data_IF_803397495937
#
_entry.id   IF_803397495937
#
_cell.length_a   1.000
_cell.length_b   1.000
_cell.length_c   1.000
_cell.angle_alpha   90.00
_cell.angle_beta   90.00
_cell.angle_gamma   90.00
#
_symmetry.space_group_name_H-M   'P 1'
#
loop_
_entity.id
_entity.type
_entity.pdbx_description
1 polymer ?
#
# COMPACT_ATOMS: atom_id res chain seq x y z
N UNK A 1 5.61 -23.82 -25.14
CA UNK A 1 4.44 -23.43 -24.87
C UNK A 1 3.99 -22.02 -24.73
N UNK A 2 2.79 -22.15 -25.68
CA UNK A 2 1.96 -21.97 -25.11
C UNK A 2 1.42 -20.68 -24.42
N UNK A 3 1.16 -19.46 -25.17
CA UNK A 3 0.75 -18.32 -24.67
C UNK A 3 -0.60 -18.50 -24.41
N UNK A 4 -1.15 -18.70 -22.73
CA UNK A 4 -2.22 -18.77 -22.21
C UNK A 4 -2.34 -17.57 -22.33
N UNK A 5 -4.09 -17.30 -22.44
CA UNK A 5 -4.72 -16.08 -22.99
C UNK A 5 -4.70 -15.47 -21.46
N UNK A 6 -4.22 -13.81 -21.94
CA UNK A 6 -3.93 -12.91 -20.77
C UNK A 6 -5.36 -12.58 -20.47
N UNK A 7 -5.61 -12.61 -19.45
CA UNK A 7 -6.56 -12.30 -19.07
C UNK A 7 -7.53 -10.48 -19.24
N UNK A 8 -7.89 -10.30 -19.72
CA UNK A 8 -8.37 -8.42 -19.37
C UNK A 8 -8.30 -7.72 -18.88
N UNK A 9 -7.89 -7.91 -17.48
CA UNK A 9 -7.38 -7.74 -16.25
C UNK A 9 -5.98 -7.61 -16.13
N UNK A 10 -5.43 -8.45 -16.73
CA UNK A 10 -3.94 -8.49 -16.53
C UNK A 10 -3.32 -7.79 -17.36
N UNK A 11 -3.91 -7.73 -18.89
CA UNK A 11 -3.73 -6.63 -19.99
C UNK A 11 -3.89 -5.51 -19.55
N UNK A 12 -4.94 -4.98 -18.84
CA UNK A 12 -5.02 -3.31 -17.92
C UNK A 12 -3.95 -3.24 -17.10
N UNK A 13 -4.24 -4.25 -16.02
CA UNK A 13 -2.56 -3.86 -14.94
C UNK A 13 -1.59 -4.05 -15.44
N UNK A 14 -0.81 -4.50 -16.48
CA UNK A 14 0.27 -4.46 -17.08
C UNK A 14 0.86 -2.98 -17.81
N UNK A 15 -0.78 -2.27 -18.35
CA UNK A 15 -0.70 -1.05 -19.18
C UNK A 15 -0.48 -0.23 -17.72
N UNK A 16 -1.57 -0.20 -16.74
CA UNK A 16 -1.24 0.76 -15.81
C UNK A 16 0.02 0.97 -14.73
N UNK A 17 0.73 -0.24 -14.86
CA UNK A 17 2.08 -0.25 -14.08
C UNK A 17 2.45 0.34 -14.99
N UNK A 18 3.03 -0.12 -16.65
CA UNK A 18 3.96 0.73 -16.92
C UNK A 18 3.92 1.76 -17.33
N UNK A 19 2.77 2.70 -17.40
CA UNK A 19 2.20 4.21 -17.11
C UNK A 19 2.67 4.60 -16.18
N UNK A 20 2.35 4.10 -15.08
CA UNK A 20 2.63 4.63 -13.35
C UNK A 20 4.40 4.51 -13.11
N UNK A 21 4.86 3.59 -13.92
CA UNK A 21 6.72 3.19 -13.87
C UNK A 21 6.94 5.13 -14.60
N UNK A 22 6.65 4.91 -15.79
CA UNK A 22 7.23 6.06 -16.70
C UNK A 22 7.01 7.12 -16.33
N UNK A 23 5.42 7.62 -15.12
CA UNK A 23 5.37 8.58 -14.55
C UNK A 23 6.31 8.78 -13.15
N UNK A 24 6.57 7.77 -12.75
CA UNK A 24 7.45 7.87 -11.09
C UNK A 24 8.84 8.07 -11.72
N UNK A 25 9.33 7.21 -13.38
CA UNK A 25 10.65 7.74 -13.52
C UNK A 25 10.80 9.46 -13.68
N UNK A 26 9.54 10.46 -14.66
CA UNK A 26 9.83 10.89 -14.47
C UNK A 26 9.69 12.11 -13.73
N UNK A 27 9.13 12.13 -12.86
CA UNK A 27 8.88 12.79 -11.37
C UNK A 27 10.09 12.43 -10.55
N UNK A 28 10.49 11.49 -10.43
CA UNK A 28 12.04 11.37 -9.91
C UNK A 28 13.40 11.81 -10.72
N UNK A 29 12.99 12.02 -11.61
CA UNK A 29 14.29 12.18 -12.50
C UNK A 29 15.53 11.38 -13.11
N UNK A 30 15.30 10.05 -12.55
CA UNK A 30 16.41 8.97 -12.13
C UNK A 30 16.39 8.45 -13.75
N UNK A 31 17.49 7.77 -14.48
CA UNK A 31 17.06 7.05 -15.95
C UNK A 31 17.43 5.40 -15.03
N UNK A 32 16.47 5.07 -16.02
CA UNK A 32 16.30 3.47 -16.13
C UNK A 32 17.27 2.28 -15.98
N UNK A 33 19.16 3.33 -16.06
CA UNK A 33 19.96 2.38 -15.31
C UNK A 33 19.89 2.72 -14.20
N UNK A 34 20.00 3.68 -13.89
CA UNK A 34 20.08 4.13 -12.17
C UNK A 34 18.96 2.96 -11.32
N UNK A 35 18.10 2.60 -11.94
CA UNK A 35 17.34 2.27 -11.51
C UNK A 35 17.35 0.43 -11.83
N UNK A 36 18.16 0.01 -12.62
CA UNK A 36 18.99 -0.83 -12.74
C UNK A 36 19.62 -1.70 -11.80
N UNK A 37 20.72 -0.78 -11.04
CA UNK A 37 21.91 -0.49 -10.38
C UNK A 37 20.90 -0.60 -9.12
N UNK A 38 20.11 0.09 -8.96
CA UNK A 38 19.94 -0.04 -7.08
C UNK A 38 18.81 -1.20 -6.80
N UNK A 39 18.01 -1.57 -8.17
CA UNK A 39 17.24 -3.07 -7.88
C UNK A 39 17.85 -4.27 -7.79
N UNK A 40 19.33 -3.72 -8.88
CA UNK A 40 19.71 -5.20 -9.05
C UNK A 40 19.17 -5.79 -10.45
N UNK A 41 18.05 -5.87 -10.89
CA UNK A 41 17.10 -6.36 -11.95
C UNK A 41 17.70 -6.36 -12.95
N UNK A 42 18.08 -7.00 -13.94
CA UNK A 42 17.95 -6.84 -15.27
C UNK A 42 17.78 -6.15 -16.07
N UNK A 43 18.29 -4.92 -16.90
CA UNK A 43 17.71 -4.18 -17.64
C UNK A 43 16.84 -4.42 -19.12
N UNK A 44 16.97 -5.85 -19.29
CA UNK A 44 16.14 -6.19 -20.26
C UNK A 44 14.47 -6.51 -19.71
N UNK A 45 14.11 -6.69 -17.96
CA UNK A 45 13.63 -7.10 -17.20
C UNK A 45 12.73 -5.44 -16.95
N UNK A 46 13.03 -5.14 -16.88
CA UNK A 46 13.17 -3.40 -16.26
C UNK A 46 12.12 -3.03 -17.95
N UNK A 47 13.09 -3.06 -19.07
CA UNK A 47 12.36 -2.72 -20.40
C UNK A 47 11.22 -3.10 -20.35
N UNK A 48 10.83 -4.58 -20.17
CA UNK A 48 9.77 -5.43 -20.32
C UNK A 48 8.95 -4.82 -19.54
N UNK A 49 8.78 -3.82 -18.04
CA UNK A 49 7.92 -4.04 -17.12
C UNK A 49 7.85 -2.31 -17.70
N UNK A 50 8.41 -1.35 -18.06
CA UNK A 50 8.19 -0.13 -18.45
C UNK A 50 7.15 -0.20 -19.88
N UNK A 51 7.67 -1.30 -21.06
CA UNK A 51 6.69 -2.13 -21.94
C UNK A 51 5.34 -2.27 -21.71
N UNK A 52 5.25 -2.71 -20.40
CA UNK A 52 4.20 -3.60 -20.12
C UNK A 52 3.72 -4.89 -20.89
N UNK A 53 4.81 -5.50 -21.67
CA UNK A 53 5.05 -6.77 -21.54
C UNK A 53 4.79 -7.60 -20.34
N UNK A 54 5.32 -7.42 -19.43
CA UNK A 54 5.73 -8.41 -18.33
C UNK A 54 4.98 -7.86 -16.94
N UNK A 55 4.17 -8.56 -16.40
CA UNK A 55 4.26 -8.19 -14.63
C UNK A 55 4.89 -8.21 -13.91
N UNK A 56 5.61 -7.00 -13.15
CA UNK A 56 6.84 -7.30 -11.57
C UNK A 56 5.95 -8.20 -10.91
N UNK A 57 6.85 -9.23 -10.39
CA UNK A 57 6.68 -9.89 -9.23
C UNK A 57 6.61 -9.15 -7.98
N UNK A 58 5.60 -9.85 -6.78
CA UNK A 58 5.83 -8.71 -5.36
C UNK A 58 7.35 -8.21 -4.92
N UNK A 59 8.20 -9.23 -5.13
CA UNK A 59 9.53 -8.55 -4.90
C UNK A 59 10.20 -7.63 -5.94
N UNK A 60 9.99 -7.62 -7.11
CA UNK A 60 10.14 -6.52 -7.89
C UNK A 60 9.54 -5.14 -7.25
N UNK A 61 8.34 -5.32 -7.46
CA UNK A 61 7.69 -4.34 -7.35
C UNK A 61 8.21 -3.46 -5.75
N UNK A 62 8.35 -4.16 -4.48
CA UNK A 62 8.75 -4.03 -3.30
C UNK A 62 10.33 -2.86 -3.99
N UNK A 63 11.16 -3.74 -4.47
CA UNK A 63 12.60 -2.94 -4.84
C UNK A 63 11.81 -1.93 -5.70
N UNK A 64 11.52 -1.49 -6.75
CA UNK A 64 10.97 -0.60 -7.40
C UNK A 64 10.27 0.62 -6.39
N UNK A 65 9.58 0.14 -5.70
CA UNK A 65 8.61 1.12 -4.55
C UNK A 65 9.80 2.25 -3.45
N UNK A 66 10.74 0.95 -3.03
CA UNK A 66 12.09 1.32 -2.48
C UNK A 66 13.35 2.75 -3.33
N UNK A 67 13.05 2.38 -4.51
CA UNK A 67 13.76 3.25 -5.74
C UNK A 67 13.12 4.42 -5.88
N UNK A 68 12.11 4.41 -5.79
CA UNK A 68 10.82 5.59 -6.12
C UNK A 68 10.63 6.13 -4.86
N UNK A 69 10.55 5.76 -3.87
CA UNK A 69 10.40 6.32 -2.38
C UNK A 69 8.90 6.38 -2.28
N UNK A 70 8.22 5.83 -3.11
CA UNK A 70 6.47 5.53 -3.25
C UNK A 70 5.82 4.14 -2.60
N UNK A 71 4.99 4.04 -2.41
CA UNK A 71 4.24 2.79 -2.09
C UNK A 71 3.86 1.57 -3.00
N UNK A 72 4.34 0.17 -2.74
CA UNK A 72 3.65 -0.59 -3.63
C UNK A 72 2.53 -0.59 -4.31
N UNK A 73 1.83 0.15 -3.50
CA UNK A 73 0.04 0.66 -4.66
C UNK A 73 0.11 1.57 -5.71
N UNK A 74 1.00 2.76 -5.58
CA UNK A 74 1.27 3.40 -6.40
C UNK A 74 1.63 2.57 -7.97
N UNK A 75 2.99 1.91 -7.62
CA UNK A 75 3.65 0.99 -8.80
C UNK A 75 2.21 0.02 -9.70
N UNK A 76 1.50 -0.93 -8.51
CA UNK A 76 0.85 -1.21 -8.94
C UNK A 76 -0.81 -1.53 -8.01
N UNK A 77 -1.58 -0.99 -9.01
CA UNK A 77 -2.59 -0.92 -7.61
C UNK A 77 -3.60 -2.32 -7.44
N UNK A 78 -2.60 -3.22 -8.07
CA UNK A 78 -3.28 -4.29 -7.59
C UNK A 78 -3.15 -4.65 -5.83
N UNK A 79 -2.08 -4.19 -5.12
CA UNK A 79 -1.88 -4.15 -3.77
C UNK A 79 -1.85 -3.26 -2.90
N UNK A 80 -3.29 -2.28 -3.24
CA UNK A 80 -3.74 -0.88 -2.71
C UNK A 80 -4.86 -1.45 -1.30
N UNK A 81 -4.69 -2.79 -1.28
CA UNK A 81 -5.32 -3.36 -0.10
C UNK A 81 -4.57 -4.40 0.61
N UNK A 82 -3.39 -4.51 0.63
CA UNK A 82 -2.26 -4.78 1.50
C UNK A 82 -1.31 -3.86 2.34
N UNK A 83 -1.89 -3.15 2.74
CA UNK A 83 -1.47 -1.80 3.46
C UNK A 83 -1.19 -2.72 5.29
N UNK A 84 -0.41 -3.67 5.04
CA UNK A 84 0.44 -4.03 6.54
C UNK A 84 1.49 -2.97 6.42
N UNK A 85 1.55 -1.64 6.48
CA UNK A 85 2.67 -0.85 7.01
C UNK A 85 3.12 -1.39 8.71
N UNK A 86 4.31 -1.69 8.51
CA UNK A 86 5.39 -1.94 9.45
C UNK A 86 6.47 -1.17 9.44
N UNK A 87 6.94 -0.41 10.35
CA UNK A 87 7.97 0.01 10.64
C UNK A 87 8.31 1.89 10.27
N UNK A 88 7.29 2.74 10.78
CA UNK A 88 7.83 3.83 11.51
C UNK A 88 6.72 4.58 12.66
N UNK A 89 5.76 3.69 13.24
CA UNK A 89 5.29 4.26 14.33
C UNK A 89 5.13 3.83 15.54
N UNK A 90 6.05 2.61 16.24
CA UNK A 90 5.75 1.72 16.43
C UNK A 90 5.49 1.94 18.16
N UNK A 91 5.32 3.04 19.22
CA UNK A 91 5.39 2.98 20.26
C UNK A 91 3.26 3.80 20.68
N UNK A 92 2.63 4.52 19.42
CA UNK A 92 1.53 5.40 19.97
C UNK A 92 0.18 4.51 20.27
N UNK A 93 0.46 3.59 18.45
CA UNK A 93 -1.12 3.42 18.25
C UNK A 93 -1.07 1.67 18.63
N UNK A 94 -0.24 0.72 19.11
CA UNK A 94 -0.52 -0.62 19.11
C UNK A 94 -1.56 -0.74 20.33
N UNK A 95 -1.98 0.08 21.47
CA UNK A 95 -2.92 -0.56 22.49
C UNK A 95 -4.24 0.17 21.71
N UNK A 96 -4.18 1.14 21.38
CA UNK A 96 -5.54 1.55 20.46
C UNK A 96 -6.32 0.60 18.96
N UNK A 97 -4.95 0.60 18.42
CA UNK A 97 -5.87 -0.72 17.51
C UNK A 97 -6.15 -2.15 18.62
N UNK A 98 -5.08 -2.38 19.52
CA UNK A 98 -5.85 -3.92 19.89
C UNK A 98 -7.03 -3.70 21.23
N UNK A 99 -7.45 -2.59 21.50
CA UNK A 99 -8.40 -2.07 22.18
C UNK A 99 -9.14 -1.70 21.06
N UNK A 100 -9.51 -1.40 19.77
CA UNK A 100 -10.24 -1.21 18.99
C UNK A 100 -10.98 -2.46 18.10
N UNK A 101 -10.05 -3.28 18.17
CA UNK A 101 -10.47 -4.92 17.54
C UNK A 101 -10.71 -5.61 18.75
N UNK A 102 -10.67 -5.91 19.68
CA UNK A 102 -11.22 -6.52 20.90
C UNK A 102 -12.93 -5.45 20.67
N UNK A 103 -12.85 -4.19 20.90
CA UNK A 103 -14.13 -3.91 20.88
C UNK A 103 -14.85 -4.69 20.04
N UNK A 104 -14.43 -4.32 18.07
CA UNK A 104 -15.10 -4.96 17.34
C UNK A 104 -15.66 -6.24 16.91
N UNK A 105 -14.38 -6.93 17.95
CA UNK A 105 -15.08 -8.20 18.21
C UNK A 105 -16.27 -8.67 18.96
N UNK A 106 -16.40 -8.07 19.84
CA UNK A 106 -17.72 -8.03 21.00
C UNK A 106 -19.31 -6.99 20.17
N UNK A 107 -19.24 -6.47 19.29
CA UNK A 107 -19.82 -5.64 18.74
C UNK A 107 -20.58 -7.25 17.18
N UNK A 108 -20.05 -7.94 17.33
CA UNK A 108 -20.10 -8.85 15.97
C UNK A 108 -21.84 -9.84 16.38
N UNK A 109 -22.27 -9.33 17.32
CA UNK A 109 -23.79 -9.27 17.76
C UNK A 109 -24.64 -8.37 17.79
N UNK A 110 -24.55 -7.55 17.70
CA UNK A 110 -25.31 -6.13 17.88
C UNK A 110 -25.77 -5.61 16.46
N UNK A 111 -27.16 -4.59 16.68
CA UNK A 111 -27.87 -4.18 15.53
C UNK A 111 -27.25 -3.53 14.69
N UNK A 112 -27.02 -2.59 13.52
CA UNK A 112 -26.19 -1.97 12.64
C UNK A 112 -26.27 -0.23 13.48
N UNK A 113 -27.46 0.13 13.91
CA UNK A 113 -28.11 0.88 15.03
C UNK A 113 -27.19 1.22 16.19
N UNK A 114 -26.87 0.17 16.94
CA UNK A 114 -26.04 0.11 18.31
C UNK A 114 -24.22 0.14 17.94
N UNK A 115 -24.35 -0.22 17.17
CA UNK A 115 -22.79 -0.09 16.31
C UNK A 115 -22.48 1.11 15.60
N UNK A 116 -23.60 1.79 15.15
CA UNK A 116 -22.61 3.16 14.96
C UNK A 116 -22.83 4.20 16.37
N UNK A 117 -24.19 4.32 17.24
CA UNK A 117 -23.58 4.72 18.44
C UNK A 117 -22.68 4.24 19.27
N UNK A 118 -22.61 3.29 19.06
CA UNK A 118 -21.20 2.65 19.84
C UNK A 118 -20.01 3.54 19.22
N UNK A 119 -19.96 3.38 17.95
CA UNK A 119 -18.23 3.98 17.06
C UNK A 119 -18.40 5.17 17.87
N UNK A 120 -19.86 5.90 17.52
CA UNK A 120 -19.61 7.83 18.00
C UNK A 120 -19.46 7.99 19.04
N UNK A 121 -19.81 7.22 20.17
CA UNK A 121 -18.71 7.24 21.89
C UNK A 121 -17.41 6.80 21.61
N UNK A 122 -17.41 5.66 21.22
CA UNK A 122 -15.85 5.66 21.52
C UNK A 122 -14.53 6.55 21.07
N UNK A 123 -15.33 7.09 19.47
CA UNK A 123 -14.21 8.21 18.94
C UNK A 123 -14.69 9.44 19.41
N UNK A 124 -15.48 9.72 20.33
CA UNK A 124 -15.46 10.93 21.39
C UNK A 124 -14.78 10.43 22.53
N UNK A 125 -14.60 9.79 22.92
CA UNK A 125 -13.76 9.19 24.17
C UNK A 125 -12.13 9.31 23.85
N UNK A 126 -12.16 8.81 22.55
CA UNK A 126 -10.44 8.57 21.96
C UNK A 126 -9.61 10.28 21.95
N UNK A 127 -11.14 11.37 21.11
CA UNK A 127 -10.99 13.04 20.81
C UNK A 127 -10.26 13.32 22.20
N UNK A 128 -11.35 12.97 23.16
CA UNK A 128 -11.13 13.93 24.67
C UNK A 128 -9.47 13.26 25.58
N UNK A 129 -9.30 12.05 25.18
CA UNK A 129 -8.17 11.27 25.95
C UNK A 129 -6.47 11.55 25.28
N UNK A 130 -7.10 12.35 23.68
CA UNK A 130 -6.54 12.91 22.86
C UNK A 130 -5.82 14.58 23.36
N UNK A 131 -6.71 15.04 23.64
CA UNK A 131 -7.20 16.20 24.46
C UNK A 131 -6.18 16.82 25.51
N UNK A 132 -6.49 15.63 27.06
CA UNK A 132 -5.71 15.51 27.81
C UNK A 132 -4.21 15.38 27.54
N UNK A 133 -4.01 14.27 27.01
CA UNK A 133 -2.45 14.06 26.42
C UNK A 133 -1.66 15.05 26.03
N UNK A 134 -2.53 16.60 25.29
CA UNK A 134 -1.81 17.31 24.62
C UNK A 134 -1.86 18.14 26.05
N UNK A 135 -2.46 18.28 26.85
CA UNK A 135 -2.02 19.50 27.52
C UNK A 135 -1.11 19.43 28.82
N UNK A 136 -0.24 18.32 28.79
CA UNK A 136 0.56 18.17 29.85
C UNK A 136 2.40 17.95 28.97
N UNK A 137 2.54 18.71 27.94
CA UNK A 137 3.75 19.05 27.55
C UNK A 137 3.82 20.67 27.65
#
# INVERSE_FOLDING_TARGET
>A
MGRSNLTPSEIKAKKTISANLNTLLLKSGKKKIDIQRETKIPRSTISDYFSGKTLPSEENVEKLSKVFDVSVSDIDPRYKDKVVDVEDTRAKNIAEEKMLVAFRKQTAGMSEDDQIKFQRSLNKLMDAAKDLNSLGE
#
